data_IF_706495730854
#
_entry.id   IF_706495730854
#
_cell.length_a   1.000
_cell.length_b   1.000
_cell.length_c   1.000
_cell.angle_alpha   90.00
_cell.angle_beta   90.00
_cell.angle_gamma   90.00
#
_symmetry.space_group_name_H-M   'P 1'
#
loop_
_entity.id
_entity.type
_entity.pdbx_description
1 polymer ?
#
# COMPACT_ATOMS: atom_id res chain seq x y z
N UNK A 1 18.41 11.88 -13.68
CA UNK A 1 17.84 11.76 -14.81
C UNK A 1 16.80 10.17 -14.42
N UNK A 2 15.59 10.43 -14.05
CA UNK A 2 14.85 9.45 -14.14
C UNK A 2 14.37 8.84 -15.60
N UNK A 3 14.79 7.60 -15.93
CA UNK A 3 14.57 6.86 -16.83
C UNK A 3 12.96 6.63 -16.90
N UNK A 4 12.01 7.60 -17.87
CA UNK A 4 10.47 7.10 -18.13
C UNK A 4 10.35 5.83 -18.79
N UNK A 5 9.85 5.12 -17.40
CA UNK A 5 9.53 3.32 -17.78
C UNK A 5 8.29 3.73 -18.39
N UNK A 6 8.63 3.34 -20.01
CA UNK A 6 7.27 3.23 -21.02
C UNK A 6 6.95 1.54 -20.80
N UNK A 7 7.10 1.27 -19.33
CA UNK A 7 7.00 -0.70 -19.17
C UNK A 7 5.74 -0.51 -19.41
N UNK A 8 5.35 -1.14 -20.47
CA UNK A 8 3.80 -1.54 -20.66
C UNK A 8 3.76 -2.91 -20.00
N UNK A 9 2.56 -3.48 -19.22
CA UNK A 9 2.44 -4.87 -19.37
C UNK A 9 1.31 -5.39 -19.76
N UNK A 10 1.09 -6.25 -20.29
CA UNK A 10 0.02 -6.64 -20.79
C UNK A 10 -0.49 -8.35 -20.16
N UNK A 11 -1.84 -8.36 -19.28
CA UNK A 11 -2.07 -9.06 -18.24
C UNK A 11 -2.97 -9.85 -19.68
N UNK A 12 -2.94 -10.62 -19.57
CA UNK A 12 -3.88 -11.59 -20.92
C UNK A 12 -4.72 -12.64 -20.71
N UNK A 13 -6.30 -12.54 -20.75
CA UNK A 13 -6.82 -13.82 -20.44
C UNK A 13 -7.68 -14.27 -19.24
N UNK A 14 -7.53 -12.53 -18.18
CA UNK A 14 -8.26 -12.46 -16.65
C UNK A 14 -9.70 -12.35 -16.82
N UNK A 15 -10.53 -13.07 -16.16
CA UNK A 15 -11.77 -12.65 -15.67
C UNK A 15 -11.40 -10.95 -15.06
N UNK A 16 -12.41 -10.13 -15.16
CA UNK A 16 -12.78 -8.92 -14.10
C UNK A 16 -13.60 -9.43 -12.92
N UNK A 17 -13.61 -8.88 -12.04
CA UNK A 17 -13.78 -9.19 -10.63
C UNK A 17 -15.54 -8.50 -10.82
N UNK A 18 -15.39 -7.50 -11.34
CA UNK A 18 -17.14 -6.94 -11.19
C UNK A 18 -17.76 -7.17 -12.13
N UNK A 19 -17.22 -7.61 -13.68
CA UNK A 19 -17.64 -8.04 -15.13
C UNK A 19 -18.38 -9.53 -15.33
N UNK A 20 -19.45 -9.76 -16.20
CA UNK A 20 -19.87 -11.41 -15.89
C UNK A 20 -18.74 -11.48 -16.80
N UNK A 21 -18.51 -13.12 -17.01
CA UNK A 21 -18.02 -14.13 -17.34
C UNK A 21 -16.76 -14.09 -18.21
N UNK A 22 -16.92 -12.93 -18.97
CA UNK A 22 -16.07 -12.54 -20.33
C UNK A 22 -14.34 -12.03 -19.98
N UNK A 23 -13.61 -13.10 -20.50
CA UNK A 23 -12.60 -12.85 -20.26
C UNK A 23 -12.09 -11.50 -20.87
N UNK A 24 -11.21 -10.85 -20.18
CA UNK A 24 -10.24 -9.57 -20.79
C UNK A 24 -8.74 -9.85 -21.09
N UNK A 25 -8.21 -8.79 -21.57
CA UNK A 25 -6.95 -8.35 -21.44
C UNK A 25 -7.04 -7.44 -20.86
N UNK A 26 -5.78 -6.53 -19.98
CA UNK A 26 -5.41 -5.63 -19.36
C UNK A 26 -4.12 -4.93 -19.50
N UNK A 27 -4.25 -4.06 -20.10
CA UNK A 27 -2.71 -2.88 -20.24
C UNK A 27 -2.90 -2.36 -19.34
N UNK A 28 -1.41 -2.32 -18.76
CA UNK A 28 -0.85 -1.57 -17.83
C UNK A 28 0.42 -0.61 -18.17
N UNK A 29 0.38 0.87 -18.12
CA UNK A 29 1.78 1.13 -18.09
C UNK A 29 1.60 2.14 -16.88
N UNK A 30 2.86 2.17 -16.62
CA UNK A 30 3.39 2.85 -15.01
C UNK A 30 2.36 2.44 -13.99
N UNK A 31 1.67 2.94 -13.79
CA UNK A 31 0.89 2.89 -12.35
C UNK A 31 -1.04 2.85 -12.75
N UNK A 32 -1.02 3.45 -14.10
CA UNK A 32 -2.23 3.34 -14.79
C UNK A 32 -2.58 1.69 -15.68
N UNK A 33 -3.77 2.04 -15.42
CA UNK A 33 -4.51 0.80 -16.44
C UNK A 33 -5.31 1.75 -17.29
N UNK A 34 -4.19 1.63 -18.97
CA UNK A 34 -4.39 2.00 -19.85
C UNK A 34 -6.09 1.50 -20.94
N UNK A 35 -5.98 -0.03 -20.74
CA UNK A 35 -7.04 -0.76 -21.57
C UNK A 35 -7.82 -1.76 -20.29
N UNK A 36 -8.43 -1.49 -20.86
CA UNK A 36 -9.68 -3.50 -20.77
C UNK A 36 -10.35 -3.69 -22.10
N UNK A 37 -9.79 -4.69 -22.51
CA UNK A 37 -10.94 -4.89 -23.55
C UNK A 37 -10.51 -6.40 -24.04
N UNK A 38 -11.36 -7.34 -24.83
CA UNK A 38 -11.72 -8.75 -25.00
C UNK A 38 -10.14 -9.02 -25.44
N UNK A 39 -9.52 -8.70 -26.36
CA UNK A 39 -8.46 -8.82 -27.01
C UNK A 39 -7.85 -7.42 -27.09
N UNK A 40 -6.41 -6.92 -26.96
CA UNK A 40 -5.64 -6.13 -26.83
C UNK A 40 -4.51 -6.14 -27.67
N UNK A 41 -4.75 -5.42 -29.03
CA UNK A 41 -3.48 -5.17 -29.83
C UNK A 41 -2.56 -4.20 -29.81
N UNK A 42 -1.28 -4.25 -29.51
CA UNK A 42 -0.44 -3.40 -29.34
C UNK A 42 1.20 -4.32 -29.45
N UNK A 43 1.37 -3.47 -30.25
CA UNK A 43 3.21 -3.39 -30.56
C UNK A 43 4.18 -4.59 -30.06
N UNK A 44 4.17 -5.44 -29.98
CA UNK A 44 5.32 -6.38 -28.95
C UNK A 44 6.45 -5.57 -28.55
N UNK A 45 7.16 -4.28 -29.26
CA UNK A 45 8.64 -3.77 -28.85
C UNK A 45 7.96 -2.41 -28.07
N UNK A 46 6.45 -2.17 -26.89
CA UNK A 46 6.37 -1.35 -26.42
C UNK A 46 5.79 -2.27 -24.76
N UNK A 47 5.63 -3.64 -25.37
CA UNK A 47 5.49 -4.37 -24.06
C UNK A 47 6.72 -5.01 -23.21
N UNK A 48 7.13 -4.65 -22.08
CA UNK A 48 8.14 -5.09 -20.97
C UNK A 48 7.77 -6.86 -21.25
N UNK A 49 6.30 -6.68 -20.48
CA UNK A 49 5.96 -8.57 -20.15
C UNK A 49 5.03 -8.19 -20.33
N UNK A 50 4.31 -9.52 -20.93
CA UNK A 50 3.30 -10.07 -20.99
C UNK A 50 3.23 -11.57 -19.70
N UNK A 51 2.03 -11.48 -18.92
CA UNK A 51 1.25 -12.03 -18.28
C UNK A 51 0.23 -13.13 -18.54
N UNK A 52 0.14 -14.17 -18.61
CA UNK A 52 -0.86 -15.35 -18.97
C UNK A 52 -1.52 -15.13 -17.87
N UNK A 53 -2.82 -14.89 -17.48
CA UNK A 53 -4.24 -15.17 -16.34
C UNK A 53 -5.19 -16.06 -16.66
N UNK A 54 -4.75 -17.03 -17.58
CA UNK A 54 -5.78 -17.71 -17.77
C UNK A 54 -6.22 -18.47 -16.57
N UNK A 55 -7.56 -18.58 -16.46
CA UNK A 55 -8.16 -19.05 -15.03
C UNK A 55 -8.18 -18.24 -14.24
N UNK A 56 -7.25 -17.23 -13.54
CA UNK A 56 -7.52 -16.37 -13.05
C UNK A 56 -9.00 -15.10 -12.79
N UNK A 57 -8.32 -14.24 -11.68
CA UNK A 57 -9.63 -13.10 -11.62
C UNK A 57 -9.15 -11.90 -11.50
N UNK A 58 -9.02 -10.86 -11.91
CA UNK A 58 -8.50 -9.80 -11.73
C UNK A 58 -8.99 -8.74 -11.05
N UNK A 59 -8.75 -8.30 -9.84
CA UNK A 59 -9.61 -7.82 -8.73
C UNK A 59 -8.72 -6.63 -8.17
N UNK A 60 -9.71 -5.32 -7.87
CA UNK A 60 -8.67 -4.35 -6.79
C UNK A 60 -7.89 -5.26 -6.01
N UNK A 61 -6.68 -4.14 -5.74
CA UNK A 61 -5.93 -4.72 -4.22
C UNK A 61 -6.76 -4.51 -3.05
N UNK A 62 -6.39 -5.28 -2.17
CA UNK A 62 -6.98 -4.47 -0.56
C UNK A 62 -6.45 -3.35 -0.05
N UNK A 63 -7.46 -2.77 0.71
CA UNK A 63 -7.07 -1.37 1.40
C UNK A 63 -7.52 -2.06 2.76
N UNK A 64 -6.33 -1.69 3.41
CA UNK A 64 -6.16 -2.34 5.08
C UNK A 64 -5.92 -0.99 5.60
N UNK A 65 -6.93 -0.46 6.42
CA UNK A 65 -7.14 0.91 7.30
C UNK A 65 -6.54 0.65 8.47
N UNK A 66 -6.36 -0.57 8.93
CA UNK A 66 -5.02 -0.70 10.30
C UNK A 66 -4.27 -1.46 10.30
N UNK A 67 -2.52 -1.03 10.60
CA UNK A 67 -1.78 -2.04 9.99
C UNK A 67 -0.86 -1.61 10.90
N UNK A 68 -0.48 -2.17 12.16
CA UNK A 68 0.89 -2.02 12.38
C UNK A 68 2.07 -1.75 11.70
N UNK A 69 2.45 -1.23 10.72
CA UNK A 69 3.12 -1.23 9.79
C UNK A 69 4.72 -1.23 10.95
N UNK A 70 4.84 -0.47 11.91
CA UNK A 70 6.21 -0.58 12.66
C UNK A 70 6.23 -1.41 13.53
N UNK A 71 5.23 -2.35 13.75
CA UNK A 71 5.10 -3.52 14.65
C UNK A 71 4.13 -3.07 15.71
N UNK A 72 3.81 -4.08 16.44
CA UNK A 72 2.91 -4.05 17.56
C UNK A 72 3.50 -4.76 19.02
N UNK A 73 2.34 -4.84 19.41
CA UNK A 73 2.13 -5.71 20.97
C UNK A 73 2.63 -5.11 22.04
N UNK A 74 2.98 -6.00 23.21
CA UNK A 74 4.16 -5.71 24.12
C UNK A 74 3.20 -5.43 25.35
N UNK A 75 1.62 -5.39 25.08
CA UNK A 75 0.70 -5.70 26.29
C UNK A 75 1.01 -6.81 27.41
N UNK A 76 1.56 -7.88 27.14
CA UNK A 76 2.35 -9.46 27.43
C UNK A 76 3.58 -8.80 28.09
N UNK A 77 3.97 -8.18 27.93
CA UNK A 77 5.51 -8.11 28.27
C UNK A 77 6.09 -7.67 27.00
N UNK A 78 7.83 -7.35 27.28
CA UNK A 78 8.55 -7.16 25.97
C UNK A 78 9.02 -8.37 25.28
N UNK A 79 8.92 -9.27 25.76
CA UNK A 79 8.98 -10.59 24.49
C UNK A 79 7.75 -10.71 23.85
N UNK A 80 6.51 -9.75 24.03
CA UNK A 80 5.57 -10.48 23.16
C UNK A 80 5.12 -8.87 22.14
N UNK A 81 6.27 -8.52 21.47
CA UNK A 81 6.65 -7.82 20.67
C UNK A 81 6.53 -8.40 18.97
N UNK A 82 5.45 -7.67 18.20
CA UNK A 82 5.93 -8.10 16.69
C UNK A 82 6.71 -7.48 16.15
N UNK A 83 7.34 -7.75 15.43
CA UNK A 83 8.51 -6.88 14.63
C UNK A 83 7.59 -6.11 13.35
N UNK A 84 8.44 -5.14 12.52
CA UNK A 84 7.97 -4.39 11.51
C UNK A 84 7.35 -4.98 10.51
N UNK A 85 6.53 -4.88 9.76
CA UNK A 85 5.95 -5.34 8.43
C UNK A 85 7.10 -5.17 7.74
N UNK A 86 6.68 -5.96 6.56
CA UNK A 86 7.91 -6.58 5.49
C UNK A 86 6.95 -6.04 3.72
N UNK A 87 7.08 -5.31 2.98
CA UNK A 87 6.64 -5.27 1.87
C UNK A 87 6.11 -6.60 1.15
N UNK A 88 7.05 -7.64 1.56
CA UNK A 88 6.58 -9.03 0.95
C UNK A 88 5.17 -9.52 1.16
N UNK A 89 4.82 -9.65 2.48
CA UNK A 89 3.46 -9.57 3.63
C UNK A 89 2.85 -9.23 3.12
N UNK A 90 2.52 -7.60 2.29
CA UNK A 90 1.60 -7.28 1.83
C UNK A 90 1.31 -7.25 0.71
N UNK A 91 2.41 -8.12 -0.50
CA UNK A 91 2.37 -8.38 -2.10
C UNK A 91 1.36 -10.01 -1.09
N UNK A 92 1.64 -10.61 -0.46
CA UNK A 92 1.45 -12.02 -0.26
C UNK A 92 -0.14 -11.55 0.20
N UNK A 93 -0.50 -11.42 0.88
CA UNK A 93 -1.92 -10.73 1.34
C UNK A 93 -3.05 -9.84 0.26
N UNK A 94 -2.03 -9.58 -1.03
CA UNK A 94 -3.12 -9.04 -1.65
C UNK A 94 -3.38 -7.64 -1.44
N UNK A 95 -2.77 -6.86 -0.48
CA UNK A 95 -3.20 -5.64 0.20
C UNK A 95 -2.32 -4.48 -0.67
N UNK A 96 -2.47 -3.75 -1.14
CA UNK A 96 -2.23 -2.50 -2.17
C UNK A 96 -2.06 -0.86 -1.51
N UNK A 97 -3.01 -0.97 -0.53
CA UNK A 97 -3.00 0.21 0.03
C UNK A 97 -2.98 -0.38 1.88
N UNK A 98 -2.10 0.49 2.37
CA UNK A 98 -2.05 0.65 3.54
C UNK A 98 -1.94 1.97 4.69
N UNK A 99 -3.54 1.90 5.76
CA UNK A 99 -3.19 3.02 6.47
C UNK A 99 -2.34 2.46 8.09
N UNK A 100 -1.24 3.21 8.51
CA UNK A 100 -0.37 2.52 9.54
C UNK A 100 -0.78 3.57 10.20
N UNK A 101 -0.69 2.83 12.09
CA UNK A 101 -0.79 3.56 13.52
C UNK A 101 0.30 2.87 14.28
N UNK A 102 0.19 3.29 15.15
CA UNK A 102 0.62 3.08 16.30
C UNK A 102 0.08 2.13 17.38
N UNK A 103 0.23 0.87 17.78
CA UNK A 103 -0.64 0.32 19.25
C UNK A 103 -0.33 0.80 20.02
N UNK A 104 -1.44 -0.26 21.35
CA UNK A 104 -0.26 -0.06 22.38
C UNK A 104 0.90 0.87 22.70
N UNK A 105 2.18 0.48 22.00
CA UNK A 105 3.14 0.96 22.18
C UNK A 105 3.53 2.05 21.80
N UNK A 106 2.91 3.32 22.24
CA UNK A 106 3.60 4.24 21.74
C UNK A 106 4.88 4.95 22.43
N UNK A 107 5.48 4.46 23.57
CA UNK A 107 6.39 4.26 24.21
C UNK A 107 8.26 3.86 23.40
N UNK A 108 8.21 3.01 22.79
CA UNK A 108 9.08 2.28 22.04
C UNK A 108 9.20 2.34 20.46
N UNK A 109 8.11 2.71 20.17
CA UNK A 109 7.57 3.18 18.75
C UNK A 109 7.08 4.66 18.87
N UNK A 110 7.27 5.40 17.66
CA UNK A 110 6.74 6.66 17.51
C UNK A 110 6.14 6.96 16.43
N UNK A 111 5.69 8.55 16.35
CA UNK A 111 5.16 8.95 15.03
C UNK A 111 5.97 8.76 13.86
N UNK A 112 7.29 9.45 14.10
CA UNK A 112 8.62 9.68 13.54
C UNK A 112 9.36 8.31 12.83
N UNK A 113 8.95 7.44 13.37
CA UNK A 113 9.05 6.09 12.84
C UNK A 113 7.99 5.68 12.06
N UNK A 114 6.75 5.58 12.63
CA UNK A 114 5.57 5.67 11.65
C UNK A 114 5.58 6.04 10.25
N UNK A 115 5.64 7.38 10.24
CA UNK A 115 6.17 8.36 9.44
C UNK A 115 7.54 8.10 7.92
N UNK A 116 8.29 7.47 8.86
CA UNK A 116 9.10 7.00 7.92
C UNK A 116 9.35 5.81 6.91
N UNK A 117 8.35 4.81 7.84
CA UNK A 117 8.10 3.56 7.64
C UNK A 117 7.05 3.70 6.53
N UNK A 118 6.16 4.71 6.57
CA UNK A 118 5.22 4.76 5.51
C UNK A 118 5.93 5.48 4.57
N UNK A 119 6.73 6.58 4.67
CA UNK A 119 7.34 7.00 3.14
C UNK A 119 8.42 5.67 2.72
N UNK A 120 9.12 4.95 3.01
CA UNK A 120 9.95 4.04 2.63
C UNK A 120 8.88 3.27 2.06
N UNK A 121 7.67 2.73 2.51
CA UNK A 121 6.53 1.80 1.44
C UNK A 121 6.38 2.80 0.46
N UNK A 122 5.87 4.13 0.16
CA UNK A 122 5.62 5.14 -0.82
C UNK A 122 6.92 4.53 -1.77
N UNK A 123 8.23 5.16 -1.31
CA UNK A 123 8.83 5.35 -2.27
C UNK A 123 9.60 3.44 -3.05
N UNK A 124 8.83 2.63 -2.23
CA UNK A 124 9.01 1.06 -3.00
C UNK A 124 7.90 1.14 -3.81
N UNK A 125 7.23 1.84 -4.50
CA UNK A 125 5.88 1.84 -4.94
C UNK A 125 4.66 1.47 -4.33
N UNK A 126 4.57 1.62 -3.37
CA UNK A 126 2.97 0.95 -2.41
C UNK A 126 2.45 2.48 -2.13
N UNK A 127 1.31 1.93 -1.88
CA UNK A 127 0.21 3.24 -1.45
C UNK A 127 0.08 3.18 0.01
N UNK A 128 0.74 3.63 0.98
CA UNK A 128 0.93 3.80 2.15
C UNK A 128 0.42 5.31 2.89
N UNK A 129 -0.32 5.44 3.99
CA UNK A 129 -0.45 6.40 4.86
C UNK A 129 -0.46 5.85 6.03
N UNK A 130 -0.31 7.22 7.37
CA UNK A 130 -0.73 6.88 8.51
C UNK A 130 -1.53 7.97 9.28
N UNK A 131 -1.65 7.66 10.35
CA UNK A 131 -2.33 8.23 11.55
C UNK A 131 -1.50 8.67 12.36
N UNK A 132 -1.63 10.05 13.01
CA UNK A 132 -0.40 10.77 14.16
C UNK A 132 -0.99 10.04 15.30
N UNK A 133 -0.92 10.01 16.21
CA UNK A 133 -1.08 9.80 17.46
C UNK A 133 -0.98 8.76 18.41
N UNK A 134 -1.25 7.72 19.12
CA UNK A 134 -1.88 6.44 19.62
C UNK A 134 -2.37 6.47 20.80
N UNK A 135 -2.47 5.42 22.06
CA UNK A 135 -3.93 5.35 22.65
C UNK A 135 -3.55 6.52 24.01
N UNK A 136 -2.03 7.05 23.79
CA UNK A 136 -1.70 7.61 25.51
C UNK A 136 -1.88 9.49 25.17
N UNK A 137 -2.19 9.47 26.11
CA UNK A 137 -2.68 10.99 26.19
C UNK A 137 -2.32 11.52 27.38
N UNK A 138 -1.51 13.04 26.98
CA UNK A 138 -1.84 13.40 25.59
C UNK A 138 -1.69 12.95 24.25
N UNK A 139 -1.51 13.46 23.57
CA UNK A 139 -1.66 12.62 22.23
C UNK A 139 -0.37 12.70 21.59
N UNK A 140 0.44 11.72 21.31
CA UNK A 140 1.94 12.13 20.81
C UNK A 140 1.68 12.03 19.01
N UNK A 141 2.29 13.38 18.71
CA UNK A 141 2.29 14.04 17.46
C UNK A 141 3.87 14.02 17.06
N UNK A 142 4.14 14.38 15.56
CA UNK A 142 5.25 14.60 15.14
C UNK A 142 5.64 16.06 15.60
N UNK A 143 4.93 16.71 14.84
CA UNK A 143 5.11 18.43 15.10
C UNK A 143 4.89 19.07 16.38
N UNK A 144 4.03 18.25 17.72
CA UNK A 144 3.72 18.45 18.60
C UNK A 144 1.95 19.30 18.76
N UNK A 145 1.80 19.32 17.26
CA UNK A 145 0.21 19.28 17.28
C UNK A 145 -0.48 18.71 16.34
N UNK A 146 -1.46 17.93 16.06
CA UNK A 146 -2.09 16.99 15.70
C UNK A 146 -2.79 18.09 14.10
N UNK A 147 -2.86 18.79 14.09
CA UNK A 147 -4.07 19.71 13.11
C UNK A 147 -2.25 19.69 12.52
N UNK A 148 -0.92 20.28 12.89
CA UNK A 148 -0.33 21.15 11.88
C UNK A 148 0.73 19.08 11.25
N UNK A 149 0.39 17.98 11.77
CA UNK A 149 0.76 16.97 11.56
C UNK A 149 -0.10 16.63 10.25
N UNK A 150 -1.41 16.79 10.20
CA UNK A 150 -2.50 16.30 9.46
C UNK A 150 -2.12 17.59 8.21
N UNK A 151 -1.58 18.50 8.42
CA UNK A 151 -1.72 19.63 7.51
C UNK A 151 -0.51 19.64 6.48
N UNK A 152 0.45 19.45 7.17
CA UNK A 152 2.11 19.66 6.68
C UNK A 152 2.68 18.43 6.21
N UNK A 153 1.97 17.19 6.53
CA UNK A 153 3.02 15.69 6.56
C UNK A 153 1.93 15.39 5.51
N UNK A 154 2.21 14.91 4.07
CA UNK A 154 1.04 14.32 3.67
C UNK A 154 0.65 13.06 3.45
N UNK A 155 1.60 12.27 4.17
CA UNK A 155 1.06 10.73 4.68
C UNK A 155 0.23 10.77 5.87
N UNK A 156 0.16 11.83 6.48
CA UNK A 156 -0.60 11.63 7.73
C UNK A 156 -1.93 12.52 7.72
N UNK A 157 -3.25 11.12 7.37
CA UNK A 157 -4.86 11.38 6.91
C UNK A 157 -5.87 11.42 8.02
N UNK A 158 -5.28 11.39 9.29
CA UNK A 158 -6.08 11.34 10.75
C UNK A 158 -5.40 11.23 12.33
N UNK A 159 -5.70 10.64 12.82
CA UNK A 159 -5.39 10.97 14.19
C UNK A 159 -5.77 9.73 14.97
N UNK A 160 -4.84 8.74 15.32
CA UNK A 160 -5.40 7.43 16.75
C UNK A 160 -5.63 8.00 17.77
N UNK A 161 -6.53 7.40 18.53
CA UNK A 161 -7.38 8.05 19.72
C UNK A 161 -7.52 6.81 20.37
#
# INVERSE_FOLDING_TARGET
>A
MQKGNNDMILLKNVRPYDKSADVQDILICGRDIIEIAPNIDVPERLIEQTIDGEGLVAAPGYIDQHVHITGGGGEGGFSNQVPPLKLSQLVDAGVTTVVGLLGTDGTTRSVANLVAKTKAFNEEGWTAYCLTGSYWYPTHTLTGSVTDDITFIQEIIGVKV
#
